data_IF_309688145294
#
_entry.id   IF_309688145294
#
_cell.length_a   1.000
_cell.length_b   1.000
_cell.length_c   1.000
_cell.angle_alpha   90.00
_cell.angle_beta   90.00
_cell.angle_gamma   90.00
#
_symmetry.space_group_name_H-M   'P 1'
#
loop_
_entity.id
_entity.type
_entity.pdbx_description
1 polymer ?
#
# COMPACT_ATOMS: atom_id res chain seq x y z
N UNK A 1 1.53 32.52 23.73
CA UNK A 1 1.88 32.52 22.52
C UNK A 1 1.74 31.65 22.02
N UNK A 2 0.47 31.57 20.96
CA UNK A 2 0.13 30.88 20.19
C UNK A 2 0.71 30.95 18.48
N UNK A 3 1.71 29.40 18.34
CA UNK A 3 1.90 29.60 16.87
C UNK A 3 1.18 29.48 16.27
N UNK A 4 1.52 30.45 15.08
CA UNK A 4 0.82 30.09 14.08
C UNK A 4 0.58 29.34 13.36
N UNK A 5 -0.66 28.35 12.52
CA UNK A 5 -0.52 27.25 12.34
C UNK A 5 0.06 27.68 10.91
N UNK A 6 1.22 27.37 10.00
CA UNK A 6 1.55 27.71 8.82
C UNK A 6 0.72 26.96 7.84
N UNK A 7 -0.27 28.13 7.26
CA UNK A 7 -1.16 27.63 6.34
C UNK A 7 -0.74 26.89 5.14
N UNK A 8 -0.31 25.52 5.41
CA UNK A 8 0.37 24.69 4.00
C UNK A 8 -0.66 24.93 2.50
N UNK A 9 0.19 25.12 1.46
CA UNK A 9 -0.40 25.38 0.63
C UNK A 9 -0.25 24.18 -0.28
N UNK A 10 -1.17 24.12 -1.15
CA UNK A 10 -1.41 22.75 -1.78
C UNK A 10 0.03 22.25 -2.85
N UNK A 11 -0.01 21.15 -2.40
CA UNK A 11 1.34 20.54 -3.21
C UNK A 11 1.03 20.08 -4.88
N UNK A 12 1.42 21.09 -5.89
CA UNK A 12 1.54 20.06 -7.00
C UNK A 12 2.79 19.74 -7.69
N UNK A 13 2.45 18.45 -8.31
CA UNK A 13 3.57 17.81 -9.04
C UNK A 13 3.17 16.72 -9.43
N UNK A 14 4.06 15.85 -9.89
CA UNK A 14 3.59 14.35 -10.70
C UNK A 14 4.51 13.58 -9.27
N UNK A 15 3.80 12.42 -9.35
CA UNK A 15 4.40 11.56 -8.32
C UNK A 15 4.62 10.46 -9.33
N UNK A 16 5.25 9.17 -8.81
CA UNK A 16 5.56 7.85 -9.12
C UNK A 16 4.88 7.07 -7.81
N UNK A 17 4.20 6.17 -8.12
CA UNK A 17 4.27 5.02 -7.09
C UNK A 17 3.73 3.98 -7.38
N UNK A 18 4.69 2.93 -6.76
CA UNK A 18 4.68 1.91 -7.31
C UNK A 18 3.56 0.89 -6.42
N UNK A 19 2.68 0.22 -6.78
CA UNK A 19 1.70 -0.59 -6.25
C UNK A 19 2.14 -2.28 -6.55
N UNK A 20 1.51 -3.21 -6.19
CA UNK A 20 1.45 -4.72 -6.68
C UNK A 20 0.34 -4.85 -7.30
N UNK A 21 0.91 -5.44 -9.06
CA UNK A 21 0.36 -5.02 -9.92
C UNK A 21 -1.00 -5.95 -9.91
N UNK A 22 -2.13 -5.39 -10.05
CA UNK A 22 -3.60 -5.65 -10.21
C UNK A 22 -4.25 -7.14 -10.75
N UNK A 23 -3.03 -7.85 -11.29
CA UNK A 23 -3.82 -9.20 -11.74
C UNK A 23 -3.91 -9.55 -10.12
N UNK A 24 -5.39 -9.80 -10.86
CA UNK A 24 -5.99 -11.16 -9.66
C UNK A 24 -5.85 -12.47 -9.32
N UNK A 25 -4.67 -12.66 -9.15
CA UNK A 25 -4.31 -14.42 -9.41
C UNK A 25 -3.01 -14.08 -7.83
N UNK A 26 -2.92 -13.30 -6.67
CA UNK A 26 -1.88 -13.71 -5.72
C UNK A 26 -2.61 -14.66 -5.02
N UNK A 27 -4.30 -14.31 -4.72
CA UNK A 27 -5.17 -15.40 -3.90
C UNK A 27 -5.50 -16.30 -4.61
N UNK A 28 -5.56 -16.39 -5.70
CA UNK A 28 -5.70 -17.81 -7.13
C UNK A 28 -4.73 -18.48 -6.24
N UNK A 29 -3.93 -18.94 -5.84
CA UNK A 29 -3.04 -19.79 -5.03
C UNK A 29 -3.57 -20.53 -3.95
N UNK A 30 -4.73 -19.71 -3.52
CA UNK A 30 -5.64 -20.28 -2.39
C UNK A 30 -6.57 -20.83 -2.54
N UNK A 31 -7.16 -20.90 -3.63
CA UNK A 31 -7.82 -21.39 -4.05
C UNK A 31 -8.09 -22.45 -5.27
N UNK A 32 -8.93 -23.34 -5.62
CA UNK A 32 -8.87 -24.14 -6.43
C UNK A 32 -10.15 -24.45 -7.92
N UNK A 33 -11.06 -23.16 -7.45
CA UNK A 33 -11.84 -22.93 -8.63
C UNK A 33 -11.83 -21.21 -8.78
N UNK A 34 -12.58 -20.53 -9.67
CA UNK A 34 -12.82 -19.63 -10.06
C UNK A 34 -14.15 -18.92 -9.46
N UNK A 35 -14.94 -19.99 -9.19
CA UNK A 35 -16.01 -19.80 -7.76
C UNK A 35 -15.66 -19.65 -6.72
N UNK A 36 -14.75 -20.30 -6.42
CA UNK A 36 -14.26 -19.76 -4.91
C UNK A 36 -13.38 -18.98 -5.04
N UNK A 37 -12.85 -18.64 -5.81
CA UNK A 37 -11.87 -16.67 -5.63
C UNK A 37 -13.03 -16.42 -5.93
N UNK A 38 -13.80 -16.00 -6.34
CA UNK A 38 -15.32 -15.40 -6.07
C UNK A 38 -15.74 -14.98 -4.79
N UNK A 39 -15.70 -15.73 -4.27
CA UNK A 39 -16.18 -16.23 -2.78
C UNK A 39 -15.27 -15.23 -1.82
N UNK A 40 -13.80 -16.22 -2.11
CA UNK A 40 -12.46 -15.34 -1.49
C UNK A 40 -12.59 -13.83 -1.41
N UNK A 41 -12.53 -13.72 -2.65
CA UNK A 41 -12.50 -11.66 -2.49
C UNK A 41 -13.86 -11.61 -2.23
N UNK A 42 -15.39 -11.37 -2.20
CA UNK A 42 -16.31 -11.28 -1.33
C UNK A 42 -16.09 -11.04 0.19
N UNK A 43 -15.47 -11.78 0.82
CA UNK A 43 -15.30 -12.41 1.94
C UNK A 43 -14.04 -11.27 2.29
N UNK A 44 -13.07 -11.09 1.41
CA UNK A 44 -11.66 -9.82 1.59
C UNK A 44 -12.71 -8.91 1.90
N UNK A 45 -13.79 -8.18 0.55
CA UNK A 45 -13.78 -6.82 0.24
C UNK A 45 -14.77 -6.71 1.59
N UNK A 46 -15.17 -7.80 2.08
CA UNK A 46 -16.41 -7.34 3.32
C UNK A 46 -15.38 -7.24 4.43
N UNK A 47 -14.44 -7.89 4.79
CA UNK A 47 -13.31 -7.72 5.79
C UNK A 47 -12.94 -6.72 5.76
N UNK A 48 -12.58 -5.69 4.95
CA UNK A 48 -11.94 -3.90 4.78
C UNK A 48 -12.53 -2.88 5.83
N UNK A 49 -11.81 -2.25 6.65
CA UNK A 49 -12.29 -1.64 7.29
C UNK A 49 -13.54 -0.18 6.40
N UNK A 50 -14.56 0.40 6.63
CA UNK A 50 -14.35 1.16 5.94
C UNK A 50 -14.01 2.47 6.04
N UNK A 51 -14.48 2.95 4.95
CA UNK A 51 -14.13 4.43 4.50
C UNK A 51 -13.69 5.42 4.88
N UNK A 52 -13.05 5.69 5.24
CA UNK A 52 -12.32 7.42 6.03
C UNK A 52 -12.85 8.56 5.19
N UNK A 53 -12.69 8.11 3.97
CA UNK A 53 -12.98 8.87 3.11
C UNK A 53 -13.95 8.69 1.19
N UNK A 54 -14.83 9.88 1.12
CA UNK A 54 -15.57 9.02 -0.21
C UNK A 54 -14.95 8.75 -1.44
N UNK A 55 -14.38 7.71 -1.53
CA UNK A 55 -14.07 6.60 -2.35
C UNK A 55 -14.61 7.09 -3.60
N UNK A 56 -15.91 7.28 -4.04
CA UNK A 56 -16.17 7.19 -4.97
C UNK A 56 -15.91 8.47 -5.73
N UNK A 57 -15.16 9.66 -5.02
CA UNK A 57 -14.46 10.54 -6.03
C UNK A 57 -13.08 10.24 -6.55
N UNK A 58 -12.67 9.57 -5.95
CA UNK A 58 -11.07 8.88 -6.15
C UNK A 58 -11.29 7.74 -6.54
N UNK A 59 -9.89 7.64 -7.66
CA UNK A 59 -9.84 6.52 -8.27
C UNK A 59 -9.21 5.41 -6.74
N UNK A 60 -9.26 4.07 -6.67
CA UNK A 60 -9.26 2.91 -5.36
C UNK A 60 -7.67 3.26 -5.36
N UNK A 61 -6.56 3.36 -6.45
CA UNK A 61 -5.21 3.92 -5.97
C UNK A 61 -5.10 4.80 -5.41
N UNK A 62 -5.48 6.22 -5.48
CA UNK A 62 -4.96 7.20 -4.26
C UNK A 62 -6.02 7.19 -3.25
N UNK A 63 -6.97 6.36 -3.23
CA UNK A 63 -7.87 6.54 -1.83
C UNK A 63 -7.46 5.37 -0.92
N UNK A 64 -7.07 4.43 -1.23
CA UNK A 64 -6.80 2.55 -0.94
C UNK A 64 -5.46 2.84 0.94
N UNK A 65 -4.60 4.06 0.42
CA UNK A 65 -3.69 4.43 1.13
C UNK A 65 -4.44 5.21 2.69
N UNK A 66 -5.24 5.82 2.43
CA UNK A 66 -6.45 5.89 3.27
C UNK A 66 -7.28 5.71 4.08
N UNK A 67 -7.30 4.14 3.67
CA UNK A 67 -8.53 3.04 3.95
C UNK A 67 -8.14 2.28 5.45
N UNK A 68 -6.83 2.10 5.75
CA UNK A 68 -6.51 1.61 7.06
C UNK A 68 -6.09 2.30 8.17
N UNK A 69 -6.58 1.96 9.25
CA UNK A 69 -5.75 2.34 10.80
C UNK A 69 -4.56 2.37 10.47
N UNK A 70 -3.84 3.53 11.56
CA UNK A 70 -2.17 3.33 11.71
C UNK A 70 -1.25 2.25 11.75
N UNK A 71 -0.20 2.21 10.96
CA UNK A 71 0.63 1.22 11.13
C UNK A 71 0.67 0.75 12.49
N UNK A 72 0.90 -0.31 13.09
CA UNK A 72 1.18 -1.14 14.37
C UNK A 72 2.36 -0.21 15.00
N UNK A 73 3.37 -0.35 13.74
CA UNK A 73 5.22 -0.17 14.53
C UNK A 73 5.52 1.29 13.89
N UNK A 74 4.46 2.42 12.96
CA UNK A 74 4.69 3.10 12.21
C UNK A 74 5.45 2.38 11.35
N UNK A 75 5.89 3.76 10.50
CA UNK A 75 6.50 3.38 8.90
C UNK A 75 7.86 4.10 9.19
N UNK A 76 8.86 4.51 7.98
CA UNK A 76 10.12 5.22 8.02
C UNK A 76 9.52 6.61 8.10
N UNK A 77 8.52 7.03 7.54
CA UNK A 77 8.26 8.51 7.57
C UNK A 77 7.11 8.95 8.34
N UNK A 78 6.57 7.83 9.09
CA UNK A 78 4.87 8.19 10.03
C UNK A 78 5.42 7.44 11.21
N UNK A 79 5.25 8.25 12.66
CA UNK A 79 5.09 7.26 14.19
C UNK A 79 3.95 6.06 13.92
N UNK A 80 3.36 5.44 14.90
CA UNK A 80 2.46 4.70 15.33
C UNK A 80 0.87 5.34 15.84
N UNK A 81 0.99 7.13 15.05
CA UNK A 81 0.36 7.51 15.67
C UNK A 81 -0.11 8.54 14.14
N UNK A 82 0.17 8.45 13.51
CA UNK A 82 0.11 9.32 12.16
C UNK A 82 -0.96 8.72 11.15
N UNK A 83 -1.98 9.68 10.89
CA UNK A 83 -3.26 8.62 9.96
C UNK A 83 -2.52 8.47 8.31
N UNK A 84 -2.69 7.83 8.19
CA UNK A 84 -2.43 6.77 6.80
C UNK A 84 -1.89 8.11 5.80
N UNK A 85 -0.67 7.16 5.14
CA UNK A 85 0.61 8.26 4.55
C UNK A 85 0.30 7.54 3.05
N UNK A 86 0.58 8.75 2.33
CA UNK A 86 0.51 8.32 0.60
C UNK A 86 2.25 8.71 0.37
N UNK A 87 2.48 7.13 0.30
CA UNK A 87 4.09 7.40 -0.57
C UNK A 87 3.87 7.12 -1.82
N UNK A 88 4.69 8.18 -2.34
CA UNK A 88 4.85 8.78 -3.52
C UNK A 88 6.34 9.24 -3.89
N UNK A 89 7.29 8.76 -5.07
CA UNK A 89 8.13 9.32 -5.14
C UNK A 89 8.05 10.71 -6.89
N UNK A 90 9.01 11.60 -6.65
CA UNK A 90 9.21 12.60 -7.71
C UNK A 90 10.28 12.12 -9.12
N UNK A 91 10.59 10.63 -8.95
CA UNK A 91 11.17 9.84 -9.68
C UNK A 91 10.93 8.34 -9.58
N UNK A 92 10.72 7.65 -10.71
CA UNK A 92 10.62 6.48 -11.12
C UNK A 92 12.01 5.59 -10.05
N UNK A 93 12.88 5.74 -10.72
CA UNK A 93 13.96 5.14 -10.12
C UNK A 93 14.26 5.61 -8.78
N UNK A 94 13.53 6.50 -7.86
CA UNK A 94 14.00 6.05 -6.54
C UNK A 94 12.71 5.14 -5.55
N UNK A 95 11.45 5.25 -6.43
CA UNK A 95 10.19 4.71 -6.26
C UNK A 95 10.65 3.09 -6.34
N UNK A 96 11.49 2.61 -7.37
CA UNK A 96 11.64 0.98 -7.66
C UNK A 96 12.73 1.26 -6.66
N UNK A 97 13.59 1.90 -6.00
CA UNK A 97 15.12 1.73 -4.89
C UNK A 97 14.43 1.54 -3.42
N UNK A 98 13.25 1.98 -3.28
CA UNK A 98 12.48 2.09 -2.39
C UNK A 98 12.08 0.59 -2.18
N UNK A 99 11.47 0.19 -3.39
CA UNK A 99 10.80 -0.78 -3.65
C UNK A 99 12.14 -2.63 -2.94
N UNK A 100 13.07 -2.28 -3.35
CA UNK A 100 13.94 -3.24 -3.54
C UNK A 100 14.37 -2.94 -2.22
N UNK A 101 14.71 -2.17 -1.48
CA UNK A 101 14.83 -1.83 -0.22
C UNK A 101 14.36 -2.64 0.82
N UNK A 102 12.72 -2.47 1.19
CA UNK A 102 11.65 -2.75 1.33
C UNK A 102 12.08 -4.33 1.49
N UNK A 103 12.38 -4.81 0.49
CA UNK A 103 12.49 -6.32 0.00
C UNK A 103 13.49 -6.91 1.21
N UNK A 104 14.75 -6.34 0.88
CA UNK A 104 15.97 -6.69 1.51
C UNK A 104 16.18 -6.66 3.06
N UNK A 105 14.69 -5.70 3.41
CA UNK A 105 14.73 -5.28 4.78
C UNK A 105 13.31 -6.33 5.43
N UNK A 106 12.72 -6.85 4.50
CA UNK A 106 12.13 -8.33 4.87
C UNK A 106 13.13 -9.52 4.92
N UNK A 107 13.49 -9.68 3.94
CA UNK A 107 14.49 -10.74 3.53
C UNK A 107 15.90 -11.06 4.65
N UNK A 108 16.16 -9.41 5.52
CA UNK A 108 17.30 -9.76 6.65
C UNK A 108 16.14 -9.92 7.84
N UNK A 109 15.01 -9.44 8.08
CA UNK A 109 14.26 -9.86 9.09
C UNK A 109 13.80 -11.15 9.01
N UNK A 110 13.46 -12.04 8.39
CA UNK A 110 13.22 -13.60 8.73
C UNK A 110 14.32 -14.42 9.52
N UNK A 111 13.29 -14.72 10.47
CA UNK A 111 13.71 -16.19 11.36
C UNK A 111 13.94 -16.75 10.61
N UNK A 112 13.08 -17.34 9.34
CA UNK A 112 13.22 -18.18 8.94
C UNK A 112 13.28 -18.22 7.36
N UNK A 113 14.06 -18.89 6.57
CA UNK A 113 14.53 -18.49 4.99
C UNK A 113 13.34 -18.89 4.16
N UNK A 114 12.84 -18.32 3.26
CA UNK A 114 12.17 -19.04 2.14
C UNK A 114 12.41 -20.40 1.88
N UNK A 115 11.84 -20.99 1.60
CA UNK A 115 11.18 -22.35 0.99
C UNK A 115 11.31 -22.55 -0.16
N UNK A 116 10.73 -21.13 -1.32
CA UNK A 116 10.14 -21.15 -2.39
C UNK A 116 10.72 -19.93 -3.04
N UNK A 117 10.88 -19.13 -4.18
CA UNK A 117 10.64 -17.66 -4.16
C UNK A 117 9.87 -17.24 -4.68
N UNK A 118 9.45 -16.41 -3.66
CA UNK A 118 8.34 -15.47 -3.84
C UNK A 118 8.24 -14.68 -4.87
N UNK A 119 7.20 -14.33 -6.31
CA UNK A 119 7.15 -14.14 -7.54
C UNK A 119 6.03 -12.60 -6.65
N UNK A 120 6.35 -11.45 -7.15
CA UNK A 120 5.90 -10.50 -6.98
C UNK A 120 5.68 -9.80 -8.21
N UNK A 121 4.35 -9.18 -8.65
CA UNK A 121 4.44 -8.37 -9.46
C UNK A 121 4.00 -6.98 -9.47
N UNK A 122 4.81 -6.13 -10.11
CA UNK A 122 4.69 -4.67 -9.69
C UNK A 122 3.82 -3.75 -11.05
N UNK A 123 3.27 -2.69 -10.36
CA UNK A 123 3.07 -1.54 -11.71
C UNK A 123 3.56 -0.06 -10.75
N UNK A 124 3.43 0.87 -11.74
CA UNK A 124 3.77 2.23 -11.41
C UNK A 124 2.36 2.90 -11.93
N UNK A 125 2.24 4.15 -11.52
CA UNK A 125 1.13 4.84 -11.95
C UNK A 125 1.50 6.31 -11.91
#
# INVERSE_FOLDING_TARGET
MLQEANVESPWQGTLSRVVESQQRIATLHLVDSLEEQAVLEALIDQAKPPASIDHDKFHYLISSPFRYPPLRHGSRFGSRYEPSLFYGSLSIQCALAECAYYRFVFLEGMSEPIAAPVRSEHSSF
#
